data_IF_241768253046
#
_entry.id   IF_241768253046
#
_cell.length_a   1.000
_cell.length_b   1.000
_cell.length_c   1.000
_cell.angle_alpha   90.00
_cell.angle_beta   90.00
_cell.angle_gamma   90.00
#
_symmetry.space_group_name_H-M   'P 1'
#
loop_
_entity.id
_entity.type
_entity.pdbx_description
1 polymer ?
#
# COMPACT_ATOMS: atom_id res chain seq x y z
N UNK A 1 7.34 50.04 2.74
CA UNK A 1 7.39 48.91 1.31
C UNK A 1 7.83 48.04 1.88
N UNK A 2 6.92 46.52 2.14
CA UNK A 2 7.45 45.27 2.01
C UNK A 2 7.92 44.67 0.52
N UNK A 3 9.12 44.37 0.49
CA UNK A 3 9.51 42.94 -0.37
C UNK A 3 8.65 41.94 -0.29
N UNK A 4 8.04 41.67 -1.25
CA UNK A 4 7.63 40.32 -1.41
C UNK A 4 9.09 39.09 -1.64
N UNK A 5 9.02 38.30 -0.66
CA UNK A 5 9.86 37.19 -0.75
C UNK A 5 9.16 36.41 -1.75
N UNK A 6 10.29 36.16 -3.24
CA UNK A 6 10.09 34.79 -4.20
C UNK A 6 9.36 33.83 -3.62
N UNK A 7 8.75 33.39 -3.73
CA UNK A 7 8.45 31.98 -3.06
C UNK A 7 9.60 31.07 -3.89
N UNK A 8 10.62 30.49 -3.12
CA UNK A 8 11.43 29.42 -3.17
C UNK A 8 10.97 28.53 -4.37
N UNK A 9 11.29 27.87 -5.64
CA UNK A 9 11.05 27.01 -6.71
C UNK A 9 10.46 25.70 -6.08
N UNK A 10 9.50 24.80 -6.02
CA UNK A 10 9.56 23.99 -5.33
C UNK A 10 10.63 22.84 -5.44
N UNK A 11 11.18 22.38 -4.53
CA UNK A 11 12.62 21.18 -4.88
C UNK A 11 12.09 20.22 -5.88
N UNK A 12 10.61 19.80 -5.86
CA UNK A 12 10.14 18.94 -7.16
C UNK A 12 10.24 19.63 -8.26
N UNK A 13 10.02 21.03 -8.85
CA UNK A 13 10.51 21.09 -10.09
C UNK A 13 12.02 21.56 -10.37
N UNK A 14 12.61 21.59 -8.91
CA UNK A 14 13.97 21.92 -9.33
C UNK A 14 14.44 20.01 -9.81
N UNK A 15 13.99 19.41 -8.97
CA UNK A 15 13.92 17.75 -9.67
C UNK A 15 13.81 17.70 -10.99
N UNK A 16 12.82 17.39 -11.17
CA UNK A 16 12.35 17.45 -12.51
C UNK A 16 12.92 18.23 -13.48
N UNK A 17 13.92 19.35 -13.32
CA UNK A 17 14.61 19.96 -14.26
C UNK A 17 16.02 19.32 -14.50
N UNK A 18 16.56 19.12 -13.33
CA UNK A 18 17.81 18.72 -12.97
C UNK A 18 18.00 17.26 -13.25
N UNK A 19 17.15 16.39 -13.16
CA UNK A 19 16.78 15.13 -13.35
C UNK A 19 16.13 13.98 -14.23
N UNK A 20 16.80 13.27 -15.03
CA UNK A 20 15.56 12.90 -16.56
C UNK A 20 15.32 11.41 -15.67
N UNK A 21 15.50 10.68 -14.89
CA UNK A 21 14.85 9.71 -13.67
C UNK A 21 13.91 10.04 -12.79
N UNK A 22 13.33 8.68 -11.92
CA UNK A 22 13.11 9.34 -10.87
C UNK A 22 11.63 10.23 -10.40
N UNK A 23 10.74 10.40 -11.46
CA UNK A 23 9.56 10.81 -11.49
C UNK A 23 8.49 10.88 -12.21
N UNK A 24 7.76 10.77 -12.32
CA UNK A 24 6.68 10.06 -12.61
C UNK A 24 6.22 11.18 -14.47
N UNK A 25 6.09 10.69 -15.37
CA UNK A 25 5.63 11.69 -16.98
C UNK A 25 4.74 12.45 -16.66
N UNK A 26 3.72 11.90 -15.64
CA UNK A 26 2.89 12.80 -15.12
C UNK A 26 3.07 13.83 -14.49
N UNK A 27 3.78 13.95 -13.40
CA UNK A 27 4.33 15.09 -12.64
C UNK A 27 5.35 15.79 -13.47
N UNK A 28 6.04 15.52 -14.19
CA UNK A 28 6.62 16.54 -15.08
C UNK A 28 5.38 17.07 -16.55
N UNK A 29 4.39 16.35 -16.29
CA UNK A 29 3.37 17.08 -17.17
C UNK A 29 2.99 18.50 -16.49
N UNK A 30 3.00 18.32 -15.34
CA UNK A 30 2.61 19.68 -14.29
C UNK A 30 3.73 21.11 -14.23
N UNK A 31 4.51 20.49 -15.38
CA UNK A 31 5.42 21.76 -15.18
C UNK A 31 5.64 21.83 -17.04
N UNK A 32 4.83 21.04 -17.61
CA UNK A 32 4.62 21.34 -19.15
C UNK A 32 4.18 21.96 -19.42
N UNK A 33 4.99 23.13 -20.73
CA UNK A 33 4.01 24.33 -20.88
C UNK A 33 2.48 24.12 -21.85
N UNK A 34 2.85 22.75 -22.60
CA UNK A 34 1.90 22.06 -23.27
C UNK A 34 0.43 21.83 -21.91
N UNK A 35 0.83 21.61 -21.22
CA UNK A 35 -0.18 21.09 -19.98
C UNK A 35 -0.73 22.56 -19.33
N UNK A 36 -0.06 22.99 -19.09
CA UNK A 36 -0.95 24.35 -18.64
C UNK A 36 -1.26 25.17 -19.66
N UNK A 37 -1.21 25.43 -21.10
CA UNK A 37 -2.22 25.51 -22.13
C UNK A 37 -2.97 25.05 -22.03
N UNK A 38 -3.08 23.41 -22.41
CA UNK A 38 -4.46 22.75 -22.30
C UNK A 38 -5.49 22.52 -21.08
N UNK A 39 -5.09 23.18 -20.08
CA UNK A 39 -5.84 23.14 -18.53
C UNK A 39 -5.97 24.82 -18.91
N UNK A 40 -5.40 25.85 -19.19
CA UNK A 40 -6.34 26.66 -19.64
C UNK A 40 -7.37 27.19 -20.70
N UNK A 41 -6.81 26.14 -21.79
CA UNK A 41 -7.79 26.04 -22.85
C UNK A 41 -9.15 25.05 -22.47
N UNK A 42 -9.22 24.50 -21.51
CA UNK A 42 -9.70 23.25 -21.19
C UNK A 42 -11.14 23.49 -19.38
N UNK A 43 -10.07 24.42 -19.10
CA UNK A 43 -10.58 24.87 -17.59
C UNK A 43 -12.45 25.12 -17.69
N UNK A 44 -12.73 25.64 -18.59
CA UNK A 44 -14.35 25.67 -18.79
C UNK A 44 -15.46 24.60 -19.03
N UNK A 45 -14.64 23.57 -19.83
CA UNK A 45 -15.26 22.36 -19.88
C UNK A 45 -15.68 21.38 -18.59
N UNK A 46 -16.06 21.82 -17.75
CA UNK A 46 -16.34 20.70 -16.70
C UNK A 46 -17.35 19.68 -17.34
N UNK A 47 -16.83 18.62 -17.11
CA UNK A 47 -17.64 17.76 -18.09
C UNK A 47 -18.47 16.45 -16.83
N UNK A 48 -19.08 16.74 -15.46
CA UNK A 48 -19.30 16.94 -14.38
C UNK A 48 -20.51 18.17 -13.84
N UNK A 49 -21.70 17.20 -14.88
CA UNK A 49 -23.05 18.03 -14.18
C UNK A 49 -23.15 17.31 -12.88
N UNK A 50 -23.31 17.96 -11.80
CA UNK A 50 -23.42 17.73 -10.72
C UNK A 50 -24.81 16.93 -10.71
N UNK A 51 -24.51 15.65 -10.07
CA UNK A 51 -25.59 14.74 -9.37
C UNK A 51 -26.58 15.41 -8.33
N UNK A 52 -27.75 15.80 -8.58
CA UNK A 52 -28.77 16.61 -7.30
C UNK A 52 -28.66 15.84 -6.59
N UNK A 53 -28.07 15.21 -5.33
CA UNK A 53 -28.05 14.87 -4.02
C UNK A 53 -27.07 14.82 -3.47
N UNK A 54 -26.16 15.42 -3.72
CA UNK A 54 -24.34 15.02 -3.22
C UNK A 54 -24.23 16.93 -3.03
N UNK A 55 -25.36 17.98 -3.29
CA UNK A 55 -24.49 19.15 -2.56
C UNK A 55 -24.84 19.96 -1.52
N UNK A 56 -23.72 19.78 -0.56
CA UNK A 56 -23.78 20.62 0.76
C UNK A 56 -22.70 20.40 1.87
N UNK A 57 -21.49 19.57 1.77
CA UNK A 57 -20.50 19.63 2.42
C UNK A 57 -19.49 19.61 1.62
N UNK A 58 -18.12 20.68 1.77
CA UNK A 58 -17.23 20.15 1.15
C UNK A 58 -16.40 19.24 1.05
N UNK A 59 -15.82 19.16 -0.03
CA UNK A 59 -15.16 17.64 0.26
C UNK A 59 -14.00 18.59 0.32
N UNK A 60 -13.51 18.85 1.68
CA UNK A 60 -11.89 19.25 2.24
C UNK A 60 -11.36 17.82 2.76
N UNK A 61 -10.06 18.22 2.10
CA UNK A 61 -8.79 17.19 2.02
C UNK A 61 -8.87 16.54 3.73
N UNK A 62 -8.70 15.88 4.02
CA UNK A 62 -8.24 14.99 5.53
C UNK A 62 -6.91 15.08 5.66
N UNK A 63 -6.14 15.49 6.24
CA UNK A 63 -5.39 14.58 6.73
C UNK A 63 -5.07 13.38 7.45
N UNK A 64 -4.67 12.03 7.04
CA UNK A 64 -5.33 10.92 7.34
C UNK A 64 -4.57 10.33 8.45
N UNK A 65 -3.00 10.51 8.05
CA UNK A 65 -1.76 9.49 8.43
C UNK A 65 -1.55 10.78 9.53
N UNK A 66 -0.26 10.37 10.70
CA UNK A 66 0.46 10.70 11.81
C UNK A 66 1.84 11.54 11.30
N UNK A 67 2.15 12.56 11.19
CA UNK A 67 3.36 13.08 10.33
C UNK A 67 4.33 13.25 11.72
N UNK A 68 5.79 12.87 11.31
CA UNK A 68 6.66 12.88 12.62
C UNK A 68 7.20 14.70 12.79
N UNK A 69 8.32 14.14 13.35
CA UNK A 69 9.51 16.16 13.65
C UNK A 69 10.52 15.42 13.52
N UNK A 70 11.54 15.17 12.70
CA UNK A 70 10.91 16.04 11.14
C UNK A 70 10.20 15.27 10.61
N UNK A 71 9.48 15.88 9.46
CA UNK A 71 8.63 15.12 8.94
C UNK A 71 10.00 13.99 7.81
N UNK A 72 8.93 13.23 7.60
CA UNK A 72 9.20 11.60 7.02
C UNK A 72 7.99 11.56 5.93
N UNK A 73 8.94 11.00 4.67
CA UNK A 73 7.66 10.44 3.74
C UNK A 73 6.68 9.58 4.40
N UNK A 74 5.21 9.67 3.81
CA UNK A 74 4.41 8.38 3.62
C UNK A 74 3.92 8.78 2.39
N UNK A 75 4.05 7.64 1.42
CA UNK A 75 3.34 7.76 0.19
C UNK A 75 3.19 6.00 -0.49
N UNK A 76 2.58 5.99 -1.53
CA UNK A 76 1.89 4.20 -1.89
C UNK A 76 0.62 3.80 -1.29
N UNK A 77 -0.50 4.64 -1.03
CA UNK A 77 -1.83 4.31 -0.55
C UNK A 77 -2.57 3.55 -1.41
N UNK A 78 -3.48 2.58 -0.26
CA UNK A 78 -4.35 2.31 -0.57
C UNK A 78 -5.48 2.34 0.58
N UNK A 79 -6.79 1.86 0.16
CA UNK A 79 -7.83 2.06 1.03
C UNK A 79 -9.10 0.83 0.61
N UNK A 80 -9.32 0.32 1.32
CA UNK A 80 -10.80 -0.18 1.40
C UNK A 80 -12.00 0.11 2.53
N UNK A 81 -13.25 0.05 2.37
CA UNK A 81 -13.88 0.31 3.20
C UNK A 81 -14.78 -1.10 3.81
N UNK A 82 -15.92 -1.00 5.19
CA UNK A 82 -16.30 -2.29 5.32
C UNK A 82 -17.81 -2.48 4.38
N UNK A 83 -17.69 -3.40 3.71
CA UNK A 83 -18.61 -4.35 3.02
C UNK A 83 -19.96 -4.12 4.13
N UNK A 84 -20.31 -4.40 5.59
CA UNK A 84 -20.93 -4.49 6.68
C UNK A 84 -21.04 -3.21 7.12
N UNK A 85 -20.29 -2.14 7.31
CA UNK A 85 -20.63 -0.39 7.13
C UNK A 85 -20.14 0.14 6.79
N UNK A 86 -20.35 1.16 5.94
CA UNK A 86 -19.80 1.84 4.53
C UNK A 86 -18.80 3.31 5.26
N UNK A 87 -19.30 3.14 6.66
CA UNK A 87 -19.15 4.73 7.69
C UNK A 87 -17.47 3.93 7.99
N UNK A 88 -17.32 2.78 8.18
CA UNK A 88 -15.78 1.83 8.72
C UNK A 88 -15.09 2.16 7.07
N UNK A 89 -13.97 2.73 7.14
CA UNK A 89 -12.56 2.33 6.22
C UNK A 89 -11.33 2.36 7.01
N UNK A 90 -10.70 1.61 6.07
CA UNK A 90 -9.06 1.10 6.28
C UNK A 90 -8.22 1.94 4.99
N UNK A 91 -7.59 2.69 5.69
CA UNK A 91 -6.08 2.70 4.62
C UNK A 91 -5.28 2.72 5.34
N UNK A 92 -4.14 2.22 3.89
CA UNK A 92 -2.68 2.41 4.12
C UNK A 92 -1.86 2.87 3.65
N UNK A 93 -0.18 3.22 4.10
CA UNK A 93 0.49 3.57 3.75
C UNK A 93 1.80 3.31 3.59
N UNK A 94 2.89 3.39 3.36
CA UNK A 94 4.64 3.04 3.59
C UNK A 94 4.62 4.69 4.84
N UNK A 95 5.21 4.38 5.65
CA UNK A 95 5.63 5.09 6.86
C UNK A 95 7.00 4.61 7.15
N UNK A 96 7.77 5.73 6.65
CA UNK A 96 9.28 5.73 6.76
C UNK A 96 9.72 6.54 8.24
N UNK A 97 8.61 6.29 9.01
CA UNK A 97 8.86 6.68 10.48
C UNK A 97 9.42 5.39 10.93
N UNK A 98 8.03 4.27 10.62
CA UNK A 98 8.03 3.43 11.65
C UNK A 98 9.43 2.47 10.67
N UNK A 99 9.83 2.39 9.21
CA UNK A 99 9.88 1.91 8.59
C UNK A 99 9.17 0.74 8.04
N UNK A 100 7.80 0.33 8.69
CA UNK A 100 6.84 -0.29 8.01
C UNK A 100 5.76 0.10 7.54
N UNK A 101 4.72 -0.27 8.03
CA UNK A 101 3.36 0.49 6.88
C UNK A 101 2.39 1.27 8.34
N UNK A 102 1.85 2.24 7.79
CA UNK A 102 0.91 3.19 8.64
C UNK A 102 -0.58 3.14 7.91
N UNK A 103 -1.39 2.54 9.34
CA UNK A 103 -2.44 1.92 8.88
C UNK A 103 -3.67 3.19 9.33
N UNK A 104 -3.85 4.19 8.94
CA UNK A 104 -5.27 4.85 8.74
C UNK A 104 -6.48 4.53 8.79
N UNK A 105 -7.35 4.13 10.08
CA UNK A 105 -8.84 4.23 10.08
C UNK A 105 -9.65 5.21 10.69
N UNK A 106 -11.28 5.34 10.05
CA UNK A 106 -12.29 5.64 9.99
C UNK A 106 -13.31 4.93 10.33
N UNK A 107 -14.13 5.82 11.65
CA UNK A 107 -15.63 5.21 11.70
C UNK A 107 -16.73 6.15 11.52
N UNK A 108 -16.83 7.11 10.74
CA UNK A 108 -17.45 8.19 10.70
C UNK A 108 -17.60 8.64 9.36
N UNK A 109 -17.00 7.67 8.42
CA UNK A 109 -16.84 8.02 6.95
C UNK A 109 -16.19 8.54 6.22
N UNK A 110 -14.85 8.79 6.67
CA UNK A 110 -13.85 9.59 6.53
C UNK A 110 -14.05 11.04 6.95
N UNK A 111 -14.60 11.37 7.75
CA UNK A 111 -14.89 12.48 8.37
C UNK A 111 -12.94 13.25 9.49
N UNK A 112 -12.82 11.88 10.55
CA UNK A 112 -11.55 11.89 11.24
C UNK A 112 -11.32 10.32 11.21
N UNK A 113 -9.54 10.32 11.40
CA UNK A 113 -8.89 9.72 11.31
C UNK A 113 -8.19 8.76 12.04
N UNK A 114 -8.10 7.90 12.72
CA UNK A 114 -6.73 7.64 13.50
C UNK A 114 -5.68 6.27 13.07
N UNK A 115 -4.84 6.62 13.45
CA UNK A 115 -3.43 6.13 12.75
C UNK A 115 -2.92 4.88 13.90
N UNK A 116 -2.51 3.49 13.22
CA UNK A 116 -2.23 2.65 13.75
C UNK A 116 -0.80 2.47 12.99
N UNK A 117 0.59 1.74 13.36
CA UNK A 117 1.87 1.16 12.49
C UNK A 117 1.66 -0.28 12.52
N UNK A 118 1.89 -0.69 11.96
CA UNK A 118 2.70 -2.22 11.56
C UNK A 118 3.66 -2.51 10.85
N UNK A 119 4.91 -2.97 11.67
CA UNK A 119 6.07 -3.35 11.23
C UNK A 119 5.93 -4.62 10.97
N UNK A 120 6.63 -5.02 9.85
CA UNK A 120 7.02 -6.46 9.82
C UNK A 120 8.19 -6.98 9.81
N UNK A 121 8.17 -7.88 9.99
CA UNK A 121 8.93 -9.16 10.65
C UNK A 121 9.61 -10.63 9.99
N UNK A 122 10.95 -10.88 10.34
CA UNK A 122 11.84 -12.05 9.39
C UNK A 122 12.09 -12.72 10.23
N UNK A 123 10.63 -14.22 10.06
CA UNK A 123 10.87 -15.54 11.47
C UNK A 123 12.53 -15.78 10.81
N UNK A 124 13.07 -15.20 9.79
CA UNK A 124 14.33 -16.50 9.38
C UNK A 124 15.18 -16.25 10.23
N UNK A 125 15.38 -14.41 10.66
CA UNK A 125 16.64 -14.16 12.11
C UNK A 125 15.65 -13.87 13.45
N UNK A 126 15.08 -13.24 12.67
CA UNK A 126 14.06 -12.75 14.46
C UNK A 126 14.22 -11.24 14.28
N UNK A 127 14.60 -10.69 12.81
CA UNK A 127 14.75 -9.03 12.84
C UNK A 127 13.60 -8.40 12.25
N UNK A 128 13.46 -7.12 12.59
CA UNK A 128 12.19 -6.51 11.81
C UNK A 128 13.22 -5.98 10.16
N UNK A 129 11.47 -6.32 9.55
CA UNK A 129 12.23 -5.55 8.25
C UNK A 129 11.81 -4.45 7.65
N UNK A 130 12.45 -3.45 6.03
CA UNK A 130 11.50 -2.23 6.12
C UNK A 130 10.28 -3.41 5.23
N UNK A 131 8.99 -2.77 5.56
CA UNK A 131 7.61 -2.46 4.84
C UNK A 131 7.60 -1.76 3.47
N UNK A 132 6.81 -2.00 3.09
CA UNK A 132 6.24 -1.60 1.45
C UNK A 132 4.98 -1.99 0.78
N UNK A 133 4.92 -1.25 -0.04
CA UNK A 133 3.39 -1.32 -1.00
C UNK A 133 2.07 -1.86 -0.53
N UNK A 134 1.58 -1.05 0.74
CA UNK A 134 0.72 -1.52 1.37
C UNK A 134 -0.76 -1.92 0.39
N UNK A 135 -1.87 -3.08 0.86
CA UNK A 135 -2.89 -3.43 0.15
C UNK A 135 -3.76 -3.73 0.85
N UNK A 136 -4.90 -2.73 1.08
CA UNK A 136 -5.86 -3.37 1.88
C UNK A 136 -7.14 -3.82 1.51
N UNK A 137 -7.99 -4.85 2.05
CA UNK A 137 -8.95 -5.38 1.33
C UNK A 137 -10.29 -5.49 2.62
N UNK A 138 -10.98 -5.87 2.68
CA UNK A 138 -12.27 -6.05 3.70
C UNK A 138 -12.85 -7.89 3.20
N UNK A 139 -12.70 -8.51 4.24
CA UNK A 139 -14.05 -10.07 3.70
C UNK A 139 -15.15 -9.72 4.82
N UNK A 140 -15.84 -10.03 3.63
CA UNK A 140 -17.87 -9.78 4.28
C UNK A 140 -18.16 -11.20 4.92
N UNK A 141 -17.33 -12.04 4.42
CA UNK A 141 -17.42 -13.45 5.58
C UNK A 141 -16.51 -13.83 6.37
N UNK A 142 -15.36 -13.29 6.78
CA UNK A 142 -14.67 -13.01 7.75
C UNK A 142 -14.41 -11.45 8.70
N UNK A 143 -15.22 -10.71 8.67
CA UNK A 143 -16.17 -9.27 9.08
C UNK A 143 -14.73 -8.63 9.63
N UNK A 144 -13.55 -9.19 8.70
CA UNK A 144 -12.02 -8.95 8.85
C UNK A 144 -11.29 -7.67 7.52
N UNK A 145 -10.73 -7.13 8.09
CA UNK A 145 -9.86 -6.16 6.94
C UNK A 145 -8.57 -7.17 6.69
N UNK A 146 -8.20 -7.21 6.33
CA UNK A 146 -6.64 -7.64 5.74
C UNK A 146 -6.01 -6.38 5.18
N UNK A 147 -4.62 -6.91 5.58
CA UNK A 147 -3.37 -6.31 4.87
C UNK A 147 -2.50 -6.74 4.27
N UNK A 148 -1.82 -6.70 3.04
CA UNK A 148 -0.65 -6.91 2.61
C UNK A 148 0.91 -5.78 2.34
N UNK A 149 1.87 -6.42 3.11
CA UNK A 149 2.29 -5.29 2.91
C UNK A 149 4.03 -6.28 2.27
N UNK A 150 5.31 -5.42 1.96
CA UNK A 150 6.56 -6.62 2.12
C UNK A 150 7.07 -5.92 2.88
N UNK A 151 7.71 -7.37 2.96
CA UNK A 151 9.19 -7.33 4.13
C UNK A 151 10.59 -7.58 3.19
N UNK A 152 11.09 -6.91 3.82
CA UNK A 152 12.75 -6.47 2.56
C UNK A 152 13.67 -6.21 3.58
N UNK A 153 14.81 -6.24 3.42
CA UNK A 153 16.31 -6.10 3.62
C UNK A 153 16.80 -5.01 2.90
N UNK A 154 16.97 -3.89 3.03
CA UNK A 154 18.32 -2.63 2.19
C UNK A 154 19.55 -3.36 1.39
N UNK A 155 20.06 -3.97 2.95
CA UNK A 155 20.99 -4.14 2.31
C UNK A 155 21.22 -6.39 1.90
N UNK A 156 20.28 -6.87 2.55
CA UNK A 156 20.25 -8.46 2.20
C UNK A 156 18.95 -8.56 1.23
N UNK A 157 19.44 -10.02 0.32
CA UNK A 157 18.64 -9.86 -0.71
C UNK A 157 17.58 -10.69 -0.63
N UNK A 158 16.96 -10.73 0.44
CA UNK A 158 15.55 -10.92 1.58
C UNK A 158 13.91 -10.38 1.29
N UNK A 159 13.35 -10.86 0.46
CA UNK A 159 11.57 -10.31 0.11
C UNK A 159 10.85 -11.04 0.57
N UNK A 160 9.42 -11.03 1.40
CA UNK A 160 8.71 -11.66 1.53
C UNK A 160 7.52 -10.67 1.12
N UNK A 161 6.43 -11.60 0.45
CA UNK A 161 4.69 -10.86 0.74
C UNK A 161 4.11 -11.10 2.36
N UNK A 162 4.12 -10.51 3.05
CA UNK A 162 3.16 -10.70 4.28
C UNK A 162 2.16 -10.65 4.48
N UNK A 163 0.88 -11.37 4.94
CA UNK A 163 -0.38 -10.69 5.37
C UNK A 163 -0.89 -10.79 6.47
N UNK A 164 -1.61 -9.71 6.88
CA UNK A 164 -1.91 -9.40 8.45
C UNK A 164 -3.40 -8.99 8.73
N UNK A 165 -4.23 -9.61 9.65
CA UNK A 165 -5.52 -9.65 9.89
C UNK A 165 -5.88 -8.36 10.94
N UNK A 166 -7.00 -7.85 10.84
CA UNK A 166 -7.54 -6.99 11.69
C UNK A 166 -9.25 -7.85 11.78
N UNK A 167 -9.61 -7.48 13.15
CA UNK A 167 -10.98 -8.10 13.26
C UNK A 167 -11.66 -6.90 14.34
N UNK A 168 -10.85 -5.78 14.64
CA UNK A 168 -11.40 -4.71 15.06
C UNK A 168 -11.47 -3.31 14.31
N UNK A 169 -12.20 -3.72 13.22
CA UNK A 169 -12.00 -2.45 12.19
C UNK A 169 -10.86 -1.82 11.74
N UNK A 170 -9.46 -2.26 12.08
CA UNK A 170 -8.40 -2.04 11.47
C UNK A 170 -7.56 -1.01 12.90
N UNK A 171 -8.16 -1.53 14.04
CA UNK A 171 -7.69 -1.10 15.23
C UNK A 171 -6.38 -1.39 16.06
N UNK A 172 -6.46 -2.92 15.62
CA UNK A 172 -5.17 -4.26 16.03
C UNK A 172 -4.72 -4.44 14.68
N UNK A 173 -3.78 -4.86 14.50
CA UNK A 173 -3.04 -6.01 13.79
C UNK A 173 -2.64 -7.40 14.27
N UNK A 174 -2.54 -8.21 13.40
CA UNK A 174 -1.41 -9.11 13.61
C UNK A 174 0.28 -8.65 13.78
N UNK A 175 0.73 -9.10 15.06
CA UNK A 175 2.28 -9.06 15.01
C UNK A 175 2.93 -9.89 13.61
N UNK A 176 3.65 -8.51 13.75
CA UNK A 176 4.60 -8.92 12.12
C UNK A 176 4.98 -10.72 12.49
N UNK A 177 5.98 -11.12 13.41
CA UNK A 177 6.55 -12.82 13.84
C UNK A 177 5.22 -13.60 13.70
N UNK A 178 3.93 -12.83 13.21
CA UNK A 178 2.59 -14.24 13.18
C UNK A 178 1.96 -13.64 12.14
N UNK A 179 2.89 -12.91 11.13
CA UNK A 179 1.95 -12.52 9.74
C UNK A 179 2.12 -14.39 8.66
N UNK A 180 1.18 -13.76 8.21
CA UNK A 180 0.74 -14.76 7.28
C UNK A 180 1.82 -14.97 5.99
N UNK A 181 2.30 -15.25 5.84
CA UNK A 181 3.73 -16.12 4.46
C UNK A 181 3.12 -15.97 3.45
N UNK A 182 2.77 -15.18 2.48
CA UNK A 182 1.95 -15.52 1.11
C UNK A 182 3.34 -16.36 0.36
N UNK A 183 4.18 -15.20 -0.10
CA UNK A 183 5.27 -15.80 -0.85
C UNK A 183 6.56 -15.39 -0.31
N UNK A 184 8.38 -15.95 -0.33
CA UNK A 184 9.50 -15.95 0.30
C UNK A 184 10.38 -16.49 -0.99
N UNK A 185 10.86 -15.62 -0.99
CA UNK A 185 12.42 -15.85 -1.55
C UNK A 185 13.45 -16.89 -0.82
N UNK A 186 13.31 -16.67 0.76
CA UNK A 186 14.01 -17.86 1.51
C UNK A 186 13.25 -18.75 1.90
N UNK A 187 14.20 -20.04 1.51
CA UNK A 187 13.29 -21.41 1.99
C UNK A 187 14.06 -21.70 3.36
N UNK A 188 12.78 -21.65 4.69
CA UNK A 188 12.72 -22.05 5.68
C UNK A 188 13.55 -23.49 6.09
N UNK A 189 13.14 -24.32 5.11
CA UNK A 189 13.60 -25.87 5.73
C UNK A 189 14.84 -25.52 5.49
N UNK A 190 16.05 -25.24 4.13
CA UNK A 190 17.36 -25.45 4.10
C UNK A 190 17.56 -24.05 4.95
N UNK A 191 17.34 -22.53 5.44
CA UNK A 191 18.10 -21.96 5.60
C UNK A 191 18.32 -21.09 4.54
N UNK A 192 17.90 -20.50 3.82
CA UNK A 192 18.94 -20.49 2.48
C UNK A 192 17.85 -19.26 2.24
N UNK A 193 18.73 -18.25 1.58
CA UNK A 193 18.24 -17.10 0.41
C UNK A 193 18.62 -17.25 -0.87
N UNK A 194 17.50 -17.50 -1.91
CA UNK A 194 18.04 -17.38 -3.00
C UNK A 194 17.78 -16.00 -3.98
N UNK A 195 19.23 -15.72 -4.26
CA UNK A 195 19.64 -13.86 -4.50
C UNK A 195 18.78 -13.65 -5.93
N UNK A 196 18.77 -14.93 -6.76
CA UNK A 196 18.02 -14.14 -7.91
C UNK A 196 16.96 -13.79 -8.21
N UNK A 197 15.83 -14.14 -6.80
CA UNK A 197 14.50 -14.12 -6.54
C UNK A 197 14.26 -13.15 -5.72
N UNK A 198 13.37 -11.29 -6.24
CA UNK A 198 12.88 -10.56 -5.19
C UNK A 198 11.04 -10.79 -5.39
N UNK A 199 10.74 -10.45 -4.75
CA UNK A 199 9.27 -10.21 -4.43
C UNK A 199 8.76 -9.13 -4.05
N UNK A 200 8.09 -8.34 -5.02
CA UNK A 200 7.22 -7.01 -4.47
C UNK A 200 5.61 -6.49 -5.34
N UNK A 201 5.33 -5.16 -4.73
CA UNK A 201 4.45 -4.86 -5.99
C UNK A 201 3.24 -5.84 -5.48
N UNK A 202 2.50 -6.20 -4.23
CA UNK A 202 1.75 -6.92 -3.97
C UNK A 202 0.42 -6.29 -3.92
N UNK A 203 -0.65 -7.07 -4.22
CA UNK A 203 -2.04 -6.39 -4.71
C UNK A 203 -3.04 -7.12 -4.22
N UNK A 204 -4.35 -7.07 -3.16
CA UNK A 204 -5.00 -7.94 -2.61
C UNK A 204 -6.24 -7.18 -3.37
N UNK A 205 -6.74 -8.52 -3.08
CA UNK A 205 -8.49 -8.57 -3.05
C UNK A 205 -9.01 -10.14 -2.83
N UNK A 206 -10.55 -9.73 -2.42
CA UNK A 206 -11.07 -10.97 -1.94
C UNK A 206 -12.87 -11.22 -2.46
N UNK A 207 -13.11 -12.47 -2.75
CA UNK A 207 -14.37 -12.80 -3.32
C UNK A 207 -15.42 -12.33 -2.23
N UNK A 208 -16.26 -11.72 -2.42
CA UNK A 208 -17.09 -11.38 -1.03
C UNK A 208 -18.73 -11.15 -2.02
N UNK A 209 -18.00 -12.26 -3.12
CA UNK A 209 -20.10 -12.93 -3.80
C UNK A 209 -20.46 -13.50 -2.74
N UNK A 210 -21.86 -13.90 -1.72
CA UNK A 210 -22.16 -14.56 -1.17
C UNK A 210 -22.51 -16.23 -2.02
N UNK A 211 -23.20 -16.19 -3.42
CA UNK A 211 -23.31 -17.26 -3.73
C UNK A 211 -21.78 -17.69 -4.50
N UNK A 212 -21.12 -17.24 -4.36
CA UNK A 212 -19.31 -17.72 -4.89
C UNK A 212 -19.19 -18.92 -4.31
N UNK A 213 -18.75 -20.37 -5.20
CA UNK A 213 -17.82 -21.10 -5.10
C UNK A 213 -16.64 -20.73 -3.85
N UNK A 214 -16.05 -19.52 -4.20
CA UNK A 214 -15.07 -19.14 -3.77
C UNK A 214 -15.11 -17.96 -2.36
N UNK A 215 -16.57 -17.49 -2.01
CA UNK A 215 -16.87 -16.43 -0.94
C UNK A 215 -15.58 -17.03 -0.16
N UNK A 216 -15.47 -15.86 0.43
CA UNK A 216 -13.86 -14.95 1.19
C UNK A 216 -12.73 -16.01 1.08
N UNK A 217 -12.67 -16.04 -0.49
CA UNK A 217 -11.09 -16.65 -0.36
C UNK A 217 -10.23 -15.31 -1.31
N UNK A 218 -9.19 -15.30 -0.68
CA UNK A 218 -7.90 -14.28 -0.63
C UNK A 218 -7.11 -14.43 -2.33
N UNK A 219 -6.92 -13.30 -2.97
CA UNK A 219 -6.03 -13.68 -3.92
C UNK A 219 -5.35 -12.07 -3.63
N UNK A 220 -3.65 -12.75 -3.83
CA UNK A 220 -2.71 -11.75 -3.85
C UNK A 220 -2.10 -11.97 -5.20
N UNK A 221 -2.07 -10.90 -5.40
CA UNK A 221 -1.09 -11.20 -6.70
C UNK A 221 -0.01 -10.31 -6.58
N UNK A 222 0.78 -10.81 -6.78
CA UNK A 222 2.50 -9.92 -6.40
C UNK A 222 3.55 -10.17 -8.04
N UNK A 223 4.57 -9.59 -8.15
CA UNK A 223 5.46 -9.12 -9.06
C UNK A 223 6.65 -10.26 -8.80
N UNK A 224 7.17 -11.24 -9.03
CA UNK A 224 8.22 -11.86 -8.91
C UNK A 224 9.57 -11.72 -10.30
N UNK A 225 10.23 -10.65 -9.68
CA UNK A 225 11.47 -10.12 -9.86
C UNK A 225 12.86 -11.37 -10.45
N UNK A 226 12.88 -11.63 -11.29
CA UNK A 226 14.87 -12.36 -11.97
C UNK A 226 16.00 -10.95 -11.83
N UNK A 227 16.23 -11.23 -10.58
CA UNK A 227 17.71 -10.09 -10.26
C UNK A 227 19.12 -11.03 -10.94
N UNK A 228 19.45 -9.59 -11.41
CA UNK A 228 20.87 -10.43 -11.98
C UNK A 228 21.85 -10.05 -10.92
N UNK A 229 23.25 -10.39 -11.42
CA UNK A 229 24.43 -9.79 -10.58
C UNK A 229 24.48 -8.18 -10.60
N UNK A 230 24.12 -7.64 -11.89
CA UNK A 230 24.18 -5.91 -11.69
C UNK A 230 23.53 -5.34 -11.02
N UNK A 231 22.47 -6.15 -10.23
CA UNK A 231 20.60 -5.23 -9.39
C UNK A 231 19.74 -4.91 -10.45
N UNK A 232 19.39 -5.25 -11.37
CA UNK A 232 18.93 -5.28 -12.44
C UNK A 232 18.22 -6.13 -12.86
N UNK A 233 16.71 -6.54 -12.70
CA UNK A 233 15.64 -7.29 -13.26
C UNK A 233 15.90 -7.47 -14.60
N UNK A 234 15.92 -8.48 -15.32
CA UNK A 234 15.78 -9.12 -16.63
C UNK A 234 14.59 -9.28 -17.04
N UNK A 235 13.62 -9.84 -16.17
CA UNK A 235 12.77 -10.92 -16.33
C UNK A 235 11.27 -10.34 -14.63
N UNK A 236 10.12 -10.18 -15.18
CA UNK A 236 9.30 -9.66 -13.90
C UNK A 236 7.69 -10.42 -14.14
N UNK A 237 7.23 -11.68 -14.00
CA UNK A 237 6.29 -11.54 -14.14
C UNK A 237 5.27 -11.70 -12.84
N UNK A 238 4.36 -11.25 -13.22
CA UNK A 238 3.14 -11.05 -12.39
C UNK A 238 2.65 -12.49 -11.79
N UNK A 239 2.29 -12.97 -10.55
CA UNK A 239 1.74 -14.31 -10.14
C UNK A 239 0.91 -14.13 -9.05
N UNK A 240 0.15 -15.34 -9.34
CA UNK A 240 -1.09 -15.05 -7.89
C UNK A 240 -1.01 -16.38 -6.59
N UNK A 241 -1.36 -16.15 -5.68
CA UNK A 241 -1.54 -17.03 -4.25
C UNK A 241 -3.08 -16.81 -4.24
N UNK A 242 -3.07 -17.76 -3.88
CA UNK A 242 -4.71 -17.49 -2.67
C UNK A 242 -4.79 -18.64 -1.84
N UNK A 243 -5.68 -18.39 -0.45
CA UNK A 243 -6.26 -19.01 -0.02
C UNK A 243 -7.70 -18.50 0.80
N UNK A 244 -8.29 -19.89 0.95
CA UNK A 244 -9.25 -19.96 2.00
C UNK A 244 -9.37 -19.61 2.91
N UNK A 245 -8.22 -19.47 3.50
CA UNK A 245 -8.68 -19.50 5.27
C UNK A 245 -7.43 -19.06 5.90
N UNK A 246 -7.56 -17.58 6.65
CA UNK A 246 -6.16 -17.04 8.02
C UNK A 246 -6.85 -17.03 9.22
N UNK A 247 -6.76 -18.11 9.66
CA UNK A 247 -6.96 -18.27 11.06
C UNK A 247 -6.82 -17.01 11.90
N UNK A 248 -7.73 -16.40 13.15
CA UNK A 248 -7.83 -15.52 13.65
C UNK A 248 -6.34 -15.51 14.53
N UNK A 249 -6.20 -16.45 15.24
CA UNK A 249 -5.46 -16.48 16.55
C UNK A 249 -3.84 -17.18 15.52
N UNK A 250 -3.71 -17.23 14.73
CA UNK A 250 -2.72 -18.06 14.45
C UNK A 250 -2.70 -17.91 12.88
N UNK A 251 -2.28 -16.07 12.21
CA UNK A 251 -2.25 -16.26 10.73
C UNK A 251 -1.29 -17.12 9.83
N UNK A 252 -0.05 -17.12 10.91
CA UNK A 252 1.44 -17.73 10.41
C UNK A 252 0.84 -19.19 9.71
N UNK A 253 -0.44 -19.82 10.44
CA UNK A 253 -0.30 -20.84 10.11
C UNK A 253 -1.00 -21.34 8.54
N UNK A 254 -1.98 -20.09 7.71
CA UNK A 254 -2.40 -20.10 6.47
C UNK A 254 -1.38 -20.76 5.77
N UNK A 255 -1.96 -21.44 4.67
CA UNK A 255 -1.72 -22.08 3.36
C UNK A 255 -1.98 -21.54 2.51
N UNK A 256 -1.22 -20.60 1.57
CA UNK A 256 -1.09 -20.45 0.07
C UNK A 256 -1.20 -21.05 -1.10
N UNK A 257 -1.95 -21.39 -1.76
CA UNK A 257 -1.69 -21.76 -3.12
C UNK A 257 -1.48 -21.11 -3.87
N UNK A 258 -0.36 -21.72 -5.18
CA UNK A 258 0.57 -20.65 -6.22
C UNK A 258 -0.12 -20.93 -7.22
N UNK A 259 0.28 -20.66 -8.55
CA UNK A 259 -0.23 -20.84 -9.80
C UNK A 259 1.00 -20.48 -10.51
#
# INVERSE_FOLDING_TARGET
MAASAFAATPRWVTHVKTYPGGISAGVRAQVSTSVARAQARYAESRLFAPVPGFLGQPLDNVQMNSDSNPPLPQDETWVDYSRANPLVAVAAANDYISGGVMVMRTSDGGRTWKSTRVNPAFNGTGDYCTGGDPTVAYSLRDHAFYLGQLCFFRALPVSEVQLYKSTDNGATWTPGFESSLVVSNFDYSASTVNPALFYDQEKLAIDNTPRSPHYGRLYVTYVKFHIKPSGFSDYCPVQVAYTDNVPTARPDLAVWQHT
#
